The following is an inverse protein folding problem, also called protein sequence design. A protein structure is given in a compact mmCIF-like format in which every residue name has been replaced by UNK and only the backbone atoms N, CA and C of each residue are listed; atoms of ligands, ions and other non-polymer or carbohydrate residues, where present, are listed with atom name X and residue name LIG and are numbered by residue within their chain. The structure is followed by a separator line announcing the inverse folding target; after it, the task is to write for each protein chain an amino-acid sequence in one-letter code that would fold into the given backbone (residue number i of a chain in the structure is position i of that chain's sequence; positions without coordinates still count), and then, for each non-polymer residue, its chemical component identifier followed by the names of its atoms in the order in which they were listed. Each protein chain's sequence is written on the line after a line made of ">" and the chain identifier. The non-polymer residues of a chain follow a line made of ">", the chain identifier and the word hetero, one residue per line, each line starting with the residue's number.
data_IF_668952976468
#
_entry.id   IF_668952976468
#
_cell.length_a   1.000
_cell.length_b   1.000
_cell.length_c   1.000
_cell.angle_alpha   90.00
_cell.angle_beta   90.00
_cell.angle_gamma   90.00
#
_symmetry.space_group_name_H-M   'P 1'
#
loop_
_entity.id
_entity.type
_entity.pdbx_description
1 polymer ?
#
# COMPACT_ATOMS: atom_id res chain seq x y z
N UNK A 1 -11.27 -22.23 -6.94
CA UNK A 1 -11.96 -22.58 -5.02
C UNK A 1 -10.91 -20.72 -4.11
N UNK A 2 -9.53 -20.71 -4.45
CA UNK A 2 -9.31 -19.59 -3.99
C UNK A 2 -9.87 -17.76 -4.37
N UNK A 3 -10.45 -17.86 -5.45
CA UNK A 3 -11.28 -16.87 -6.08
C UNK A 3 -12.17 -16.56 -4.97
N UNK A 4 -13.26 -17.63 -4.95
CA UNK A 4 -14.66 -17.65 -4.29
C UNK A 4 -13.70 -17.30 -3.11
N UNK A 5 -12.67 -17.91 -2.04
CA UNK A 5 -12.75 -17.55 -0.88
C UNK A 5 -12.04 -15.93 -0.64
N UNK A 6 -11.48 -15.29 -1.71
CA UNK A 6 -11.59 -14.10 -1.47
C UNK A 6 -12.57 -13.06 -1.76
N UNK A 7 -12.97 -13.59 -2.57
CA UNK A 7 -14.62 -12.70 -2.83
C UNK A 7 -15.71 -12.89 -1.62
N UNK A 8 -15.89 -13.79 -0.94
CA UNK A 8 -16.02 -13.66 0.66
C UNK A 8 -15.69 -13.18 1.48
N UNK A 9 -14.14 -12.87 1.73
CA UNK A 9 -13.68 -11.97 2.39
C UNK A 9 -13.71 -10.56 1.78
N UNK A 10 -13.69 -10.07 0.13
CA UNK A 10 -13.73 -8.87 0.03
C UNK A 10 -15.50 -8.15 0.35
N UNK A 11 -16.59 -9.36 0.53
CA UNK A 11 -17.87 -8.75 1.29
C UNK A 11 -17.55 -8.77 2.61
N UNK A 12 -16.98 -8.91 3.03
CA UNK A 12 -16.78 -8.90 5.11
C UNK A 12 -16.14 -7.49 4.79
N UNK A 13 -15.70 -6.97 4.40
CA UNK A 13 -14.94 -5.84 4.44
C UNK A 13 -15.91 -4.09 3.74
N UNK A 14 -16.96 -4.52 3.02
CA UNK A 14 -17.93 -3.97 2.63
C UNK A 14 -18.73 -2.93 3.71
N UNK A 15 -18.64 -3.12 4.61
CA UNK A 15 -19.21 -2.41 5.53
C UNK A 15 -18.22 -1.99 6.60
N UNK A 16 -16.74 -2.08 6.16
CA UNK A 16 -15.60 -1.65 6.99
C UNK A 16 -15.41 -0.10 6.79
N UNK A 17 -14.22 0.12 7.29
CA UNK A 17 -13.53 1.47 7.00
C UNK A 17 -12.93 1.05 5.82
N UNK A 18 -12.75 -0.14 5.51
CA UNK A 18 -11.39 0.18 4.02
C UNK A 18 -11.80 0.23 3.07
N UNK A 19 -13.27 0.49 2.79
CA UNK A 19 -13.69 1.48 1.42
C UNK A 19 -13.35 2.93 1.94
N UNK A 20 -13.68 3.35 2.94
CA UNK A 20 -13.19 4.82 3.17
C UNK A 20 -11.53 5.01 3.16
N UNK A 21 -10.45 4.34 3.17
CA UNK A 21 -9.05 4.26 3.51
C UNK A 21 -9.18 4.05 2.16
N UNK A 22 -9.68 3.16 0.88
CA UNK A 22 -9.04 3.21 -0.70
C UNK A 22 -9.83 4.16 -1.16
N UNK A 23 -10.57 5.07 -0.67
CA UNK A 23 -10.80 6.50 -1.14
C UNK A 23 -10.30 7.74 -0.60
N UNK A 24 -9.96 7.38 0.37
CA UNK A 24 -9.04 8.79 1.00
C UNK A 24 -8.07 9.33 0.75
N UNK A 25 -6.74 7.73 0.72
CA UNK A 25 -5.70 8.26 0.03
C UNK A 25 -5.71 8.84 -1.13
N UNK A 26 -6.17 8.25 -1.79
CA UNK A 26 -6.12 9.06 -3.39
C UNK A 26 -6.59 10.33 -3.30
N UNK A 27 -7.73 10.44 -2.52
CA UNK A 27 -8.25 11.89 -2.36
C UNK A 27 -7.56 12.72 -1.92
N UNK A 28 -6.80 12.48 -1.16
CA UNK A 28 -5.67 13.27 -0.14
C UNK A 28 -4.31 13.76 -1.27
N UNK A 29 -4.06 12.72 -2.35
CA UNK A 29 -2.69 12.96 -3.17
C UNK A 29 -3.52 14.01 -4.29
N UNK A 30 -4.76 13.59 -4.83
CA UNK A 30 -5.56 14.53 -5.21
C UNK A 30 -5.78 16.29 -4.87
N UNK A 31 -5.89 16.37 -3.62
CA UNK A 31 -5.89 17.42 -3.14
C UNK A 31 -5.55 18.37 -3.09
N UNK A 32 -3.53 17.78 -2.67
CA UNK A 32 -3.23 18.08 -2.65
C UNK A 32 -2.07 18.56 -3.60
N UNK A 33 -2.44 17.85 -4.64
CA UNK A 33 -1.80 18.17 -5.92
C UNK A 33 -2.69 19.30 -6.64
N UNK A 34 -4.06 19.00 -6.31
CA UNK A 34 -4.94 20.31 -6.85
C UNK A 34 -4.39 21.58 -6.21
N UNK A 35 -4.33 22.00 -4.88
CA UNK A 35 -4.20 23.14 -4.02
C UNK A 35 -2.73 23.57 -4.19
N UNK A 36 -1.73 22.98 -5.15
CA UNK A 36 -0.18 23.16 -5.13
C UNK A 36 -0.47 24.38 -6.27
N UNK A 37 -1.16 22.97 -7.75
CA UNK A 37 -1.20 23.97 -8.71
C UNK A 37 -1.94 25.09 -8.57
N UNK A 38 -3.46 25.65 -8.03
CA UNK A 38 -3.93 26.31 -7.58
C UNK A 38 -3.39 27.36 -7.01
N UNK A 39 -2.12 26.92 -5.82
CA UNK A 39 -1.14 28.50 -5.44
C UNK A 39 -0.16 28.92 -6.18
N UNK A 40 -0.35 28.18 -7.56
CA UNK A 40 1.27 29.09 -8.13
C UNK A 40 2.70 28.20 -7.98
N UNK A 41 2.14 27.34 -7.11
CA UNK A 41 4.11 26.72 -6.61
C UNK A 41 3.97 25.28 -7.15
N UNK A 42 3.23 25.17 -8.23
CA UNK A 42 3.70 23.87 -8.85
C UNK A 42 4.68 24.11 -10.07
N UNK A 43 5.42 22.32 -10.10
CA UNK A 43 6.68 22.79 -10.97
C UNK A 43 6.27 23.03 -11.90
N UNK A 44 5.56 23.08 -12.54
CA UNK A 44 5.37 23.30 -13.89
C UNK A 44 5.10 22.49 -15.31
N UNK A 45 5.48 21.08 -14.78
CA UNK A 45 5.49 20.03 -16.01
C UNK A 45 5.14 18.87 -15.23
N UNK A 46 4.48 18.10 -15.84
CA UNK A 46 3.96 16.96 -15.67
C UNK A 46 4.59 16.13 -15.11
N UNK A 47 5.79 15.61 -15.93
CA UNK A 47 6.95 14.39 -15.21
C UNK A 47 7.21 15.02 -13.69
N UNK A 48 7.76 15.93 -13.22
CA UNK A 48 7.65 16.62 -11.87
C UNK A 48 6.37 16.26 -10.83
N UNK A 49 5.53 16.75 -11.34
CA UNK A 49 4.60 16.14 -10.40
C UNK A 49 4.02 14.69 -10.36
N UNK A 50 4.33 14.37 -11.09
CA UNK A 50 3.99 12.41 -11.47
C UNK A 50 5.03 12.59 -10.50
N UNK A 51 6.27 12.24 -10.35
CA UNK A 51 7.31 12.11 -9.74
C UNK A 51 7.20 12.59 -8.36
N UNK A 52 6.50 13.53 -8.18
CA UNK A 52 6.58 14.39 -6.56
C UNK A 52 5.18 13.33 -5.68
N UNK A 53 3.94 13.30 -6.61
CA UNK A 53 3.13 12.42 -6.61
C UNK A 53 3.52 11.25 -6.08
N UNK A 54 4.34 10.54 -7.06
CA UNK A 54 4.77 9.25 -6.34
C UNK A 54 5.81 8.95 -5.55
N UNK A 55 6.70 9.98 -4.97
CA UNK A 55 7.07 10.21 -3.67
C UNK A 55 6.23 10.00 -2.99
N UNK A 56 5.48 10.86 -3.06
CA UNK A 56 4.71 11.33 -1.13
C UNK A 56 3.94 9.78 -1.39
N UNK A 57 3.25 8.63 -2.46
CA UNK A 57 2.83 7.97 -2.46
C UNK A 57 4.08 7.00 -1.87
N UNK A 58 5.05 6.53 -2.51
CA UNK A 58 5.92 5.70 -1.80
C UNK A 58 6.51 5.74 -0.23
N UNK A 59 7.07 7.08 0.04
CA UNK A 59 7.44 7.49 1.31
C UNK A 59 6.44 7.13 2.62
N UNK A 60 5.55 7.80 2.33
CA UNK A 60 4.51 8.17 3.33
C UNK A 60 3.31 7.03 3.33
N UNK A 61 2.46 7.47 1.87
CA UNK A 61 0.81 7.18 1.92
C UNK A 61 0.88 5.35 2.10
N UNK A 62 2.00 4.97 1.32
CA UNK A 62 1.98 3.11 0.71
C UNK A 62 2.04 2.46 1.93
N UNK A 63 3.30 2.72 2.59
CA UNK A 63 3.62 2.13 4.50
C UNK A 63 1.78 2.45 5.30
N UNK A 64 1.58 3.55 4.82
CA UNK A 64 0.60 4.29 5.71
C UNK A 64 -0.53 3.18 5.36
N UNK A 65 -0.90 3.52 4.57
CA UNK A 65 -2.44 2.98 3.89
C UNK A 65 -2.23 1.43 4.18
N UNK A 66 -0.78 0.55 4.08
CA UNK A 66 -0.48 -0.78 4.21
C UNK A 66 -1.13 -1.18 6.04
N UNK A 67 -0.73 -0.51 6.31
CA UNK A 67 -0.88 -0.39 7.88
C UNK A 67 -2.28 -0.72 8.13
N UNK A 68 -2.99 0.75 7.69
CA UNK A 68 -4.15 0.63 7.97
C UNK A 68 -5.02 -0.28 7.53
N UNK A 69 -4.83 -1.02 6.18
CA UNK A 69 -5.15 -1.97 5.92
C UNK A 69 -5.39 -2.98 6.14
N UNK A 70 -4.31 -3.29 6.72
CA UNK A 70 -4.12 -4.99 7.13
C UNK A 70 -4.64 -4.95 8.39
N UNK A 71 -4.57 -3.92 9.37
CA UNK A 71 -5.01 -3.19 11.14
C UNK A 71 -6.62 -3.71 10.87
N UNK A 72 -7.26 -2.98 9.79
CA UNK A 72 -8.92 -2.52 9.84
C UNK A 72 -9.19 -4.15 9.43
N UNK A 73 -8.66 -4.92 8.57
CA UNK A 73 -8.60 -6.52 7.83
C UNK A 73 -8.64 -7.26 9.33
N UNK A 74 -7.45 -7.04 10.21
CA UNK A 74 -6.63 -7.65 11.00
C UNK A 74 -8.29 -7.39 12.21
N UNK A 75 -9.26 -6.58 12.36
CA UNK A 75 -9.99 -6.22 13.44
C UNK A 75 -11.57 -6.56 13.06
N UNK A 76 -11.90 -6.67 11.93
CA UNK A 76 -12.92 -7.68 11.27
C UNK A 76 -13.19 -9.10 12.13
N UNK A 77 -11.66 -9.45 11.80
CA UNK A 77 -11.60 -10.84 12.45
C UNK A 77 -11.09 -10.53 13.78
N UNK A 78 -10.76 -9.67 14.99
CA UNK A 78 -10.35 -10.20 15.79
C UNK A 78 -12.11 -9.46 17.04
N UNK A 79 -13.36 -9.30 16.24
CA UNK A 79 -14.01 -8.61 16.78
C UNK A 79 -14.96 -9.85 17.84
N UNK A 80 -16.14 -9.64 18.24
CA UNK A 80 -16.74 -10.76 18.90
C UNK A 80 -17.06 -11.91 17.92
N UNK A 81 -16.73 -12.87 18.07
CA UNK A 81 -17.54 -14.60 17.31
C UNK A 81 -16.93 -14.52 16.09
N UNK A 82 -16.37 -13.44 15.21
CA UNK A 82 -15.95 -13.45 14.20
C UNK A 82 -14.90 -14.50 13.70
N UNK A 83 -13.86 -14.94 14.27
CA UNK A 83 -12.75 -16.40 14.43
C UNK A 83 -13.83 -17.17 13.99
N UNK A 84 -14.74 -17.74 15.08
CA UNK A 84 -15.56 -18.71 15.36
C UNK A 84 -16.33 -19.93 13.69
N UNK A 85 -16.60 -18.25 13.33
CA UNK A 85 -17.26 -18.83 11.73
C UNK A 85 -16.60 -19.28 10.74
N UNK A 86 -15.45 -18.51 10.55
CA UNK A 86 -14.46 -18.50 9.28
C UNK A 86 -13.32 -19.70 9.54
N UNK A 87 -13.00 -19.95 10.87
CA UNK A 87 -11.87 -21.46 10.78
C UNK A 87 -12.88 -22.22 11.11
N UNK A 88 -13.87 -22.58 11.11
CA UNK A 88 -14.83 -23.89 11.22
C UNK A 88 -15.29 -24.36 10.01
N UNK A 89 -15.33 -23.77 8.38
CA UNK A 89 -14.88 -24.20 7.45
C UNK A 89 -13.93 -25.48 7.28
N UNK A 90 -14.69 -26.61 6.53
CA UNK A 90 -13.96 -27.85 6.21
C UNK A 90 -12.48 -27.46 5.56
N UNK A 91 -11.72 -26.44 5.64
CA UNK A 91 -10.22 -25.96 4.83
C UNK A 91 -9.23 -25.84 5.81
N UNK A 92 -8.29 -25.96 4.90
CA UNK A 92 -6.75 -25.53 5.86
C UNK A 92 -6.95 -24.34 6.31
N UNK A 93 -6.62 -23.52 7.81
CA UNK A 93 -6.90 -22.38 8.23
C UNK A 93 -5.42 -21.60 7.07
N UNK A 94 -4.34 -22.31 7.11
CA UNK A 94 -3.89 -21.24 6.35
C UNK A 94 -4.14 -20.73 4.86
N UNK A 95 -5.18 -21.64 4.05
CA UNK A 95 -5.64 -21.44 2.65
C UNK A 95 -6.84 -19.40 2.97
N UNK A 96 -7.63 -20.00 4.47
CA UNK A 96 -8.17 -18.67 5.00
C UNK A 96 -7.21 -17.28 4.99
N UNK A 97 -6.29 -17.18 5.32
CA UNK A 97 -4.80 -16.56 5.40
C UNK A 97 -4.41 -16.05 4.17
N UNK A 98 -3.96 -17.09 3.27
CA UNK A 98 -3.86 -16.68 1.59
C UNK A 98 -4.95 -15.80 0.99
N UNK A 99 -6.24 -16.38 1.49
CA UNK A 99 -7.21 -15.60 0.41
C UNK A 99 -7.09 -14.08 1.18
N UNK A 100 -6.99 -13.97 2.66
CA UNK A 100 -6.78 -12.44 3.33
C UNK A 100 -5.60 -11.68 2.60
N UNK A 101 -4.50 -12.78 2.46
CA UNK A 101 -3.23 -11.81 2.16
C UNK A 101 -2.91 -11.43 0.66
N UNK A 102 -4.14 -12.46 -0.31
CA UNK A 102 -4.12 -11.75 -1.93
C UNK A 102 -5.43 -10.96 -1.78
N UNK A 103 -6.27 -10.69 -1.20
CA UNK A 103 -6.89 -9.65 -0.93
C UNK A 103 -6.31 -8.14 -0.25
N UNK A 104 -5.53 -8.21 0.73
CA UNK A 104 -4.71 -7.41 1.13
C UNK A 104 -3.57 -6.58 -0.32
N UNK A 105 -3.14 -7.61 -0.83
CA UNK A 105 -2.22 -7.15 -1.44
C UNK A 105 -2.69 -6.78 -3.00
N UNK A 106 -4.39 -7.19 -3.30
CA UNK A 106 -5.15 -6.34 -4.46
C UNK A 106 -5.45 -5.06 -3.93
N UNK A 107 -5.90 -4.67 -2.94
CA UNK A 107 -6.51 -3.81 -2.72
C UNK A 107 -5.66 -2.57 -2.64
N UNK A 108 -4.29 -3.26 -2.37
CA UNK A 108 -3.26 -2.51 -2.26
C UNK A 108 -2.64 -2.22 -3.25
N UNK A 109 -3.06 -2.53 -4.77
CA UNK A 109 -3.01 -2.48 -6.38
C UNK A 109 -3.52 -1.74 -6.29
N UNK A 110 -5.03 -1.89 -5.81
CA UNK A 110 -6.53 -0.89 -6.45
C UNK A 110 -5.97 0.41 -5.56
N UNK A 111 -5.64 1.01 -4.60
CA UNK A 111 -5.27 2.41 -4.18
C UNK A 111 -4.26 2.73 -5.00
N UNK A 112 -2.59 1.90 -5.29
CA UNK A 112 -1.73 2.16 -6.15
C UNK A 112 -2.07 2.96 -7.51
N UNK A 113 -3.24 1.89 -8.34
CA UNK A 113 -3.87 2.44 -9.23
C UNK A 113 -4.26 3.62 -8.98
N UNK A 114 -5.37 3.89 -8.45
CA UNK A 114 -6.17 5.44 -7.70
C UNK A 114 -5.29 6.44 -7.24
N UNK A 115 -4.09 6.50 -6.49
CA UNK A 115 -3.06 7.12 -6.50
C UNK A 115 -2.83 7.65 -7.91
N UNK A 116 -1.94 6.84 -8.66
CA UNK A 116 -1.82 7.21 -10.32
C UNK A 116 -2.84 8.11 -11.10
N UNK A 117 -4.30 7.44 -10.71
CA UNK A 117 -5.61 8.41 -11.45
C UNK A 117 -5.47 9.52 -10.71
N UNK A 118 -5.31 9.37 -9.42
CA UNK A 118 -5.88 11.29 -8.60
C UNK A 118 -4.38 11.84 -8.89
N UNK A 119 -3.20 11.61 -9.39
CA UNK A 119 -2.18 12.54 -10.20
C UNK A 119 -2.98 13.10 -11.18
N UNK A 120 -3.28 12.26 -12.05
CA UNK A 120 -3.45 12.75 -13.63
C UNK A 120 -4.84 13.85 -13.18
N UNK A 121 -6.05 13.24 -12.39
CA UNK A 121 -6.76 13.94 -12.36
C UNK A 121 -6.96 15.47 -11.95
N UNK A 122 -5.68 15.56 -10.67
CA UNK A 122 -5.22 17.08 -10.17
C UNK A 122 -4.54 17.46 -11.15
N UNK A 123 -3.87 17.20 -11.98
CA UNK A 123 -2.82 18.19 -12.45
C UNK A 123 -3.94 18.39 -14.32
N UNK A 124 -4.98 17.55 -14.18
CA UNK A 124 -6.20 17.70 -15.83
C UNK A 124 -6.77 18.66 -15.06
N UNK A 125 -7.40 18.91 -13.65
CA UNK A 125 -8.45 19.69 -13.29
C UNK A 125 -7.72 20.78 -13.02
N UNK A 126 -6.79 20.77 -12.67
CA UNK A 126 -6.13 22.25 -11.79
C UNK A 126 -5.55 22.96 -13.48
N UNK A 127 -4.81 22.16 -14.67
CA UNK A 127 -4.54 23.33 -15.26
C UNK A 127 -6.04 23.42 -16.08
N UNK A 128 -7.46 22.84 -16.32
CA UNK A 128 -8.43 23.84 -16.87
C UNK A 128 -8.94 24.90 -15.75
N UNK A 129 -8.81 24.34 -14.29
CA UNK A 129 -8.92 25.69 -13.55
C UNK A 129 -8.73 26.84 -13.46
N UNK A 130 -7.25 26.49 -14.01
CA UNK A 130 -6.00 27.92 -13.85
C UNK A 130 -5.10 27.89 -15.15
N UNK A 131 -5.87 28.10 -16.38
CA UNK A 131 -4.87 27.50 -17.91
C UNK A 131 -3.63 28.43 -17.68
N UNK A 132 -3.22 29.13 -17.29
CA UNK A 132 -2.04 30.18 -16.65
C UNK A 132 -0.94 29.10 -16.36
N UNK A 133 -1.12 28.05 -15.30
CA UNK A 133 -0.62 27.20 -14.12
C UNK A 133 -0.91 25.42 -15.29
N UNK A 134 -1.10 25.84 -16.63
CA UNK A 134 -1.28 23.84 -17.27
C UNK A 134 0.16 23.59 -17.32
N UNK A 135 -0.18 21.99 -16.66
CA UNK A 135 1.49 21.34 -16.87
C UNK A 135 1.67 21.69 -17.51
N UNK A 136 3.09 21.77 -18.44
CA UNK A 136 3.61 21.24 -19.39
C UNK A 136 4.39 19.93 -20.07
N UNK A 137 4.24 19.41 -21.24
CA UNK A 137 4.99 18.21 -21.64
C UNK A 137 3.62 17.20 -21.53
N UNK A 138 4.30 15.76 -22.28
CA UNK A 138 3.09 14.32 -22.76
C UNK A 138 2.53 14.44 -21.11
N UNK A 139 1.43 13.81 -21.30
CA UNK A 139 0.64 13.17 -19.92
C UNK A 139 1.39 11.77 -19.75
N UNK A 140 1.72 11.93 -18.24
CA UNK A 140 2.92 10.51 -17.77
C UNK A 140 2.35 9.25 -17.48
N UNK A 141 1.52 9.19 -18.39
CA UNK A 141 0.41 7.91 -18.00
C UNK A 141 1.92 6.46 -17.81
N UNK A 142 2.23 6.00 -18.83
CA UNK A 142 3.42 5.54 -18.97
C UNK A 142 4.47 5.39 -17.69
N UNK A 143 4.83 6.69 -17.48
CA UNK A 143 5.76 6.88 -16.05
C UNK A 143 4.51 6.11 -14.60
N UNK A 144 3.68 6.55 -14.71
CA UNK A 144 2.77 6.26 -13.55
C UNK A 144 2.33 4.86 -13.37
N UNK A 145 2.10 4.29 -14.69
CA UNK A 145 1.75 3.27 -14.40
C UNK A 145 2.89 1.76 -14.11
N UNK A 146 4.29 2.52 -14.65
CA UNK A 146 5.67 1.86 -14.15
C UNK A 146 5.83 1.73 -12.68
N UNK A 147 5.75 3.20 -12.72
CA UNK A 147 5.71 3.37 -11.07
C UNK A 147 5.19 2.82 -9.94
N UNK A 148 3.70 2.93 -10.17
CA UNK A 148 2.44 2.61 -9.27
C UNK A 148 2.58 0.70 -9.32
N UNK A 149 3.03 -0.06 -10.06
CA UNK A 149 3.78 -1.19 -10.43
C UNK A 149 4.75 -1.77 -9.91
N UNK A 150 6.05 -0.68 -10.00
CA UNK A 150 7.36 -0.92 -9.31
C UNK A 150 7.13 -1.41 -7.94
N UNK A 151 6.27 0.10 -7.29
CA UNK A 151 5.98 0.38 -5.58
C UNK A 151 5.08 -0.73 -4.95
N UNK A 152 4.55 -0.87 -6.16
CA UNK A 152 3.34 -2.31 -5.23
C UNK A 152 3.97 -3.27 -5.25
N UNK A 153 4.81 -4.03 -6.20
CA UNK A 153 6.29 -4.85 -6.14
C UNK A 153 6.84 -4.81 -5.17
N UNK A 154 7.53 -3.57 -4.92
CA UNK A 154 8.23 -3.17 -4.16
C UNK A 154 8.01 -2.84 -2.19
N UNK A 155 6.40 -3.11 -2.18
CA UNK A 155 5.63 -2.96 -0.99
C UNK A 155 4.96 -4.10 -0.85
N UNK A 156 4.94 -5.39 -0.97
CA UNK A 156 4.71 -6.94 -0.62
C UNK A 156 5.43 -7.18 0.42
N UNK A 157 6.56 -6.50 0.78
CA UNK A 157 7.40 -6.78 2.04
C UNK A 157 6.86 -6.06 3.51
N UNK A 158 6.60 -4.56 3.07
CA UNK A 158 5.60 -3.90 4.22
C UNK A 158 4.32 -4.80 3.97
N UNK A 159 3.84 -5.20 3.39
CA UNK A 159 2.40 -5.63 3.82
C UNK A 159 2.85 -6.97 4.65
N UNK A 160 3.44 -7.72 3.76
CA UNK A 160 3.71 -9.26 4.52
C UNK A 160 3.75 -9.03 6.09
N UNK A 161 4.83 -7.95 6.97
CA UNK A 161 5.29 -7.89 7.38
C UNK A 161 3.90 -7.08 8.87
N UNK A 162 3.39 -5.93 8.37
CA UNK A 162 2.41 -5.74 8.72
C UNK A 162 1.22 -6.61 8.53
N UNK A 163 1.04 -7.48 7.73
CA UNK A 163 -0.10 -8.70 7.65
C UNK A 163 0.09 -9.59 8.96
N UNK A 164 0.90 -10.29 9.03
CA UNK A 164 1.44 -10.88 10.15
C UNK A 164 0.97 -10.54 11.46
N UNK A 165 1.82 -9.21 11.47
CA UNK A 165 1.83 -8.27 13.05
C UNK A 165 -0.25 -8.23 13.51
N UNK A 166 -0.99 -7.84 12.06
CA UNK A 166 -2.15 -7.43 12.62
C UNK A 166 -2.88 -8.34 12.96
N UNK A 167 -2.84 -9.80 12.05
CA UNK A 167 -3.33 -10.52 12.51
C UNK A 167 -2.86 -11.27 13.75
N UNK A 168 -1.30 -11.22 13.86
CA UNK A 168 -1.21 -12.03 15.09
C UNK A 168 -1.34 -11.60 16.50
N UNK A 169 -1.68 -9.82 16.43
CA UNK A 169 -2.10 -9.33 17.64
C UNK A 169 -3.50 -8.92 17.92
N UNK A 170 -4.26 -9.36 18.67
CA UNK A 170 -5.89 -8.49 19.03
C UNK A 170 -5.88 -7.46 18.66
N UNK A 171 -5.15 -6.92 19.32
CA UNK A 171 -5.09 -5.41 19.62
C UNK A 171 -4.39 -4.52 18.17
N UNK A 172 -5.74 -3.62 17.81
CA UNK A 172 -5.25 -2.88 16.91
C UNK A 172 -3.99 -1.64 16.65
N UNK A 173 -3.84 -1.42 17.78
CA UNK A 173 -2.86 -0.46 18.29
C UNK A 173 -1.33 -1.12 17.66
N UNK A 174 -0.78 -2.57 18.06
CA UNK A 174 0.15 -3.05 17.99
C UNK A 174 0.67 -2.92 16.17
N UNK A 175 -0.39 -3.49 15.23
CA UNK A 175 0.27 -3.15 13.64
C UNK A 175 0.24 -1.52 13.49
N UNK A 176 -0.20 -0.56 14.04
CA UNK A 176 -0.64 0.50 13.85
C UNK A 176 0.52 1.15 14.20
N UNK A 177 1.18 1.18 15.32
CA UNK A 177 2.61 1.89 16.42
C UNK A 177 3.97 1.34 15.45
N UNK A 178 3.71 -0.08 15.11
CA UNK A 178 5.28 -0.64 14.40
C UNK A 178 4.90 0.05 12.82
N UNK A 179 3.91 -0.11 12.43
CA UNK A 179 3.88 0.88 10.99
C UNK A 179 4.10 2.07 10.95
N UNK A 180 3.79 3.08 12.00
CA UNK A 180 3.91 4.11 12.15
C UNK A 180 5.51 4.41 12.32
N UNK A 181 5.91 3.87 13.33
CA UNK A 181 7.10 3.52 13.98
C UNK A 181 8.46 3.47 12.44
N UNK A 182 8.16 1.97 11.71
CA UNK A 182 9.01 1.81 10.66
C UNK A 182 8.59 2.96 9.91
N UNK A 183 7.56 3.83 9.44
CA UNK A 183 7.54 4.56 8.29
C UNK A 183 8.43 5.67 8.96
N UNK A 184 8.49 6.49 10.20
CA UNK A 184 9.37 7.46 10.80
C UNK A 184 11.04 7.20 10.84
N UNK A 185 11.02 5.37 11.37
CA UNK A 185 12.66 5.29 11.26
C UNK A 185 12.96 4.97 9.71
N UNK A 186 12.15 4.72 8.55
CA UNK A 186 12.58 4.58 7.45
C UNK A 186 13.35 6.69 6.37
N UNK A 187 12.73 7.28 7.68
CA UNK A 187 13.48 8.61 7.35
C UNK A 187 15.04 8.36 7.49
N UNK A 188 15.24 7.85 8.87
CA UNK A 188 16.53 7.86 9.06
C UNK A 188 17.50 6.79 8.52
N UNK A 189 16.71 6.07 8.08
CA UNK A 189 17.22 4.55 7.51
C UNK A 189 17.84 5.22 5.84
N UNK A 190 16.80 6.32 5.24
CA UNK A 190 17.66 6.52 3.91
C UNK A 190 19.04 7.13 3.88
N UNK A 191 19.50 7.43 4.75
CA UNK A 191 20.82 8.15 4.91
C UNK A 191 22.15 6.18 5.15
N UNK A 192 20.91 5.24 5.66
CA UNK A 192 22.74 4.32 5.99
C UNK A 192 22.47 3.69 4.66
N UNK A 193 23.82 2.96 4.81
CA UNK A 193 24.68 1.87 4.06
C UNK A 193 23.53 0.45 3.75
N UNK A 194 22.25 0.23 5.05
CA UNK A 194 21.27 -0.85 5.27
C UNK A 194 20.07 -0.73 4.64
N UNK A 195 20.02 0.49 4.71
CA UNK A 195 18.67 1.81 4.45
C UNK A 195 18.31 0.55 2.93
N UNK A 196 18.75 0.62 2.15
CA UNK A 196 18.36 -0.32 0.78
C UNK A 196 17.86 -1.26 0.95
N UNK A 197 17.74 -2.15 2.57
CA UNK A 197 17.12 -3.23 2.91
C UNK A 197 16.29 -3.05 3.74
N UNK A 198 15.72 -1.68 4.02
CA UNK A 198 15.14 -1.66 5.19
C UNK A 198 13.75 -1.65 4.73
N UNK A 199 12.58 -2.51 4.87
CA UNK A 199 11.25 -2.62 4.34
C UNK A 199 10.35 -1.67 3.76
N UNK A 200 10.37 -0.74 4.99
CA UNK A 200 9.40 0.55 4.87
C UNK A 200 9.82 1.38 3.71
N UNK A 201 11.72 1.06 3.19
CA UNK A 201 12.17 2.21 2.34
C UNK A 201 12.42 1.34 0.99
N UNK A 202 11.81 0.01 0.61
CA UNK A 202 11.54 -0.58 -0.65
C UNK A 202 10.94 0.08 -1.34
N UNK A 203 9.69 0.66 -1.31
CA UNK A 203 8.51 1.49 -2.57
C UNK A 203 9.64 2.57 -3.13
N UNK A 204 10.46 3.07 -1.78
CA UNK A 204 10.86 4.46 -2.11
C UNK A 204 11.97 4.27 -2.74
N UNK A 205 12.74 2.97 -2.66
CA UNK A 205 13.89 2.94 -3.34
C UNK A 205 14.16 2.69 -5.02
N UNK A 206 12.54 2.40 -5.44
CA UNK A 206 11.98 2.62 -6.56
C UNK A 206 12.66 3.58 -7.42
N UNK A 207 12.52 5.07 -6.77
CA UNK A 207 12.74 6.45 -7.27
C UNK A 207 14.38 6.66 -7.42
N UNK A 208 15.37 5.62 -6.47
CA UNK A 208 16.52 6.10 -6.70
C UNK A 208 17.26 5.48 -8.08
N UNK A 209 17.77 6.91 -8.07
CA UNK A 209 18.48 7.55 -9.82
C UNK A 209 19.21 6.25 -9.91
N UNK A 210 19.97 5.48 -9.11
CA UNK A 210 20.95 4.20 -9.31
C UNK A 210 20.06 2.82 -9.77
N UNK A 211 19.89 2.37 -10.90
CA UNK A 211 18.70 1.50 -11.67
C UNK A 211 19.33 0.30 -10.47
N UNK A 212 20.33 -0.04 -9.85
CA UNK A 212 20.32 -1.49 -9.14
C UNK A 212 19.70 -1.30 -7.96
N UNK A 213 19.45 -0.19 -7.33
CA UNK A 213 18.97 -0.15 -6.30
C UNK A 213 17.28 0.09 -6.65
N UNK A 214 16.68 0.36 -7.52
CA UNK A 214 15.21 0.08 -7.65
C UNK A 214 15.15 -1.48 -8.29
N UNK A 215 16.08 -1.84 -8.96
CA UNK A 215 15.87 -3.63 -9.09
C UNK A 215 16.04 -4.78 -7.52
N UNK A 216 16.87 -3.70 -6.95
CA UNK A 216 17.22 -4.98 -6.01
C UNK A 216 15.75 -4.77 -4.81
N UNK A 217 15.16 -3.62 -4.58
CA UNK A 217 14.02 -3.18 -3.93
C UNK A 217 13.22 -3.95 -4.07
N UNK A 218 12.68 -3.73 -5.63
CA UNK A 218 11.54 -4.67 -6.50
C UNK A 218 12.27 -6.43 -6.22
N UNK A 219 13.22 -6.87 -6.46
CA UNK A 219 13.14 -8.19 -6.00
C UNK A 219 13.15 -8.50 -4.79
N UNK A 220 13.66 -7.40 -3.62
CA UNK A 220 13.45 -8.06 -2.63
C UNK A 220 11.86 -7.46 -2.00
N UNK A 221 11.03 -6.76 -2.51
CA UNK A 221 9.85 -6.32 -1.95
C UNK A 221 8.74 -7.65 -2.66
N UNK A 222 9.25 -7.72 -3.93
CA UNK A 222 8.35 -9.04 -4.85
C UNK A 222 8.85 -10.19 -3.85
N UNK A 223 9.59 -10.89 -3.89
CA UNK A 223 10.00 -12.30 -3.82
C UNK A 223 10.15 -12.43 -2.64
N UNK A 224 10.54 -11.62 -1.39
CA UNK A 224 11.17 -11.57 -0.20
C UNK A 224 9.80 -11.40 0.38
N UNK A 225 8.71 -10.47 -0.34
CA UNK A 225 7.50 -10.38 0.31
C UNK A 225 6.04 -11.42 0.06
N UNK A 226 6.36 -11.97 -1.24
CA UNK A 226 5.70 -13.01 -1.36
C UNK A 226 6.26 -14.10 -0.18
N UNK A 227 7.45 -14.67 -0.44
CA UNK A 227 7.92 -15.92 0.33
C UNK A 227 7.59 -15.53 2.39
N UNK A 228 7.69 -14.32 2.64
CA UNK A 228 7.08 -13.81 4.20
C UNK A 228 5.63 -14.22 3.76
N UNK A 229 5.10 -13.65 2.90
CA UNK A 229 3.67 -13.78 3.10
C UNK A 229 2.89 -15.44 3.38
N UNK A 230 3.33 -16.28 2.80
CA UNK A 230 3.64 -17.74 2.18
C UNK A 230 3.54 -18.25 3.68
N UNK A 231 4.94 -17.99 4.18
CA UNK A 231 5.51 -18.61 5.44
C UNK A 231 4.75 -18.22 6.69
N UNK A 232 3.99 -16.65 6.81
CA UNK A 232 3.53 -16.06 7.11
C UNK A 232 1.89 -16.86 7.76
N UNK A 233 1.78 -16.74 6.42
CA UNK A 233 0.04 -17.57 6.22
C UNK A 233 -0.04 -19.21 7.46
N UNK A 234 1.06 -19.74 6.48
CA UNK A 234 1.32 -20.98 7.04
C UNK A 234 1.23 -21.15 8.70
N UNK A 235 1.85 -20.18 9.33
CA UNK A 235 2.49 -20.11 10.84
C UNK A 235 1.05 -19.62 11.54
N UNK A 236 0.31 -18.66 10.84
CA UNK A 236 -0.87 -17.93 11.32
C UNK A 236 -2.00 -18.98 11.66
N UNK A 237 -1.51 -19.86 10.65
CA UNK A 237 -3.21 -20.95 10.01
C UNK A 237 -2.05 -22.21 10.85
N UNK A 238 -1.20 -22.68 12.02
CA UNK A 238 -0.62 -23.36 12.80
C UNK A 238 -1.55 -23.20 14.08
N UNK A 239 -1.72 -21.76 14.20
CA UNK A 239 -1.80 -21.35 15.90
C UNK A 239 -3.86 -21.52 16.65
N UNK A 240 -3.77 -21.64 17.24
CA UNK A 240 -5.05 -22.58 18.14
C UNK A 240 -5.56 -20.74 18.38
N UNK A 241 -6.68 -20.75 17.92
CA UNK A 241 -7.74 -19.04 18.03
C UNK A 241 -9.10 -19.32 19.00
N UNK A 242 -8.39 -19.73 19.58
CA UNK A 242 -9.51 -19.99 21.07
C UNK A 242 -9.89 -18.85 21.42
#
# INVERSE_FOLDING_TARGET
>A
MMLRLTRVEALKLRHSLVSLLVLAVPGMIFVMLLATILSGNSPGAWERVAMSGAAIWAYFLLPMAVTALTALMAQVEHGPRAWSWSLTLPLPKARVFQAKALLAALLMAVISLLVGLAILAGGLLGGWLLPDQALQGPLPIGLLAALMSKMWLAGLFVLAIQFIVAFRFSSFAVPVVLGISGTFFAVVATSARLGIYFPWLLPTNVLASAPERAFQAIVTGSVGGVLLLLIGCWWLGRRDWL
#
